data_IF_302402037960
#
_entry.id   IF_302402037960
#
_cell.length_a   1.000
_cell.length_b   1.000
_cell.length_c   1.000
_cell.angle_alpha   90.00
_cell.angle_beta   90.00
_cell.angle_gamma   90.00
#
_symmetry.space_group_name_H-M   'P 1'
#
loop_
_entity.id
_entity.type
_entity.pdbx_description
1 polymer ?
#
# COMPACT_ATOMS: atom_id res chain seq x y z
N UNK A 1 -62.86 3.82 19.87
CA UNK A 1 -61.90 4.22 19.35
C UNK A 1 -60.62 3.53 19.59
N UNK A 2 -60.16 3.18 21.07
CA UNK A 2 -59.29 1.83 21.17
C UNK A 2 -58.91 0.60 19.67
N UNK A 3 -60.32 0.13 19.09
CA UNK A 3 -59.70 -0.82 17.63
C UNK A 3 -59.24 -0.40 16.62
N UNK A 4 -59.64 1.00 16.58
CA UNK A 4 -59.02 2.01 15.22
C UNK A 4 -57.54 2.57 15.24
N UNK A 5 -57.06 2.77 16.83
CA UNK A 5 -55.78 2.78 16.73
C UNK A 5 -54.83 1.97 16.61
N UNK A 6 -55.28 0.90 17.20
CA UNK A 6 -54.70 -0.91 17.08
C UNK A 6 -54.17 -1.59 15.51
N UNK A 7 -55.63 -1.14 14.82
CA UNK A 7 -55.22 -1.85 13.18
C UNK A 7 -54.47 -0.60 12.91
N UNK A 8 -54.29 1.03 13.04
CA UNK A 8 -53.43 1.58 12.55
C UNK A 8 -52.09 1.63 12.77
N UNK A 9 -51.60 0.71 14.25
CA UNK A 9 -50.05 1.04 14.57
C UNK A 9 -49.77 -0.81 13.86
N UNK A 10 -50.71 -1.76 13.99
CA UNK A 10 -50.12 -2.79 13.00
C UNK A 10 -49.79 -2.73 11.42
N UNK A 11 -50.92 -1.73 10.73
CA UNK A 11 -50.33 -1.21 9.40
C UNK A 11 -49.27 -0.49 9.28
N UNK A 12 -49.32 0.06 10.12
CA UNK A 12 -47.95 1.19 10.00
C UNK A 12 -46.56 0.60 10.42
N UNK A 13 -46.68 -0.73 11.55
CA UNK A 13 -45.27 -1.67 11.87
C UNK A 13 -45.42 -2.71 10.85
N UNK A 14 -46.32 -2.93 9.68
CA UNK A 14 -46.45 -3.82 8.15
C UNK A 14 -45.64 -3.08 7.53
N UNK A 15 -46.07 -2.22 7.25
CA UNK A 15 -45.62 -1.05 6.29
C UNK A 15 -43.76 -0.82 6.49
N UNK A 16 -43.87 -0.52 7.83
CA UNK A 16 -42.10 0.00 8.76
C UNK A 16 -41.52 -0.99 8.39
N UNK A 17 -42.06 -2.52 8.57
CA UNK A 17 -41.31 -4.04 8.45
C UNK A 17 -40.99 -4.53 6.84
N UNK A 18 -42.22 -4.08 5.84
CA UNK A 18 -41.91 -4.72 4.57
C UNK A 18 -40.70 -3.80 3.58
N UNK A 19 -41.41 -2.64 3.87
CA UNK A 19 -40.76 -1.65 2.77
C UNK A 19 -39.49 -0.49 3.56
N UNK A 20 -39.71 -0.23 4.64
CA UNK A 20 -38.47 0.69 4.99
C UNK A 20 -37.59 -0.19 5.90
N UNK A 21 -37.79 -0.89 6.52
CA UNK A 21 -36.81 -2.00 7.30
C UNK A 21 -35.57 -2.00 6.32
N UNK A 22 -36.05 -2.87 5.01
CA UNK A 22 -35.17 -2.99 3.78
C UNK A 22 -34.23 -2.20 3.61
N UNK A 23 -34.73 -0.63 2.87
CA UNK A 23 -33.83 0.49 3.01
C UNK A 23 -32.91 0.85 4.04
N UNK A 24 -32.99 0.90 5.37
CA UNK A 24 -32.78 1.27 5.90
C UNK A 24 -31.47 0.07 6.13
N UNK A 25 -32.02 -1.04 6.53
CA UNK A 25 -30.97 -2.22 6.08
C UNK A 25 -29.70 -2.22 5.22
N UNK A 26 -30.13 -1.65 3.64
CA UNK A 26 -29.58 -1.64 2.91
C UNK A 26 -28.37 -0.26 2.93
N UNK A 27 -29.06 0.52 3.59
CA UNK A 27 -27.60 1.68 3.84
C UNK A 27 -26.44 1.72 5.12
N UNK A 28 -27.81 1.01 6.06
CA UNK A 28 -26.81 0.04 6.98
C UNK A 28 -25.29 -0.47 7.12
N UNK A 29 -25.83 -1.74 6.28
CA UNK A 29 -25.52 -2.54 5.81
C UNK A 29 -23.89 -2.00 4.57
N UNK A 30 -24.38 -1.14 4.16
CA UNK A 30 -22.95 -0.97 3.52
C UNK A 30 -22.02 0.01 3.82
N UNK A 31 -22.01 0.01 5.45
CA UNK A 31 -20.75 0.79 6.83
C UNK A 31 -20.99 -0.46 7.64
N UNK A 32 -21.28 -1.38 7.71
CA UNK A 32 -20.92 -2.63 8.13
C UNK A 32 -19.55 -3.22 8.40
N UNK A 33 -18.24 -3.97 8.85
CA UNK A 33 -18.02 -4.82 8.69
C UNK A 33 -18.40 -5.63 8.37
N UNK A 34 -17.36 -6.92 7.65
CA UNK A 34 -17.90 -8.42 7.14
C UNK A 34 -18.54 -8.81 8.29
N UNK A 35 -17.89 -9.21 9.18
CA UNK A 35 -18.35 -10.15 10.62
C UNK A 35 -19.82 -9.78 11.04
N UNK A 36 -20.16 -8.46 11.03
CA UNK A 36 -21.18 -7.94 11.54
C UNK A 36 -22.60 -8.05 10.54
N UNK A 37 -21.86 -8.42 8.99
CA UNK A 37 -22.74 -8.67 8.29
C UNK A 37 -23.14 -10.15 8.04
N UNK A 38 -22.11 -10.44 8.49
CA UNK A 38 -22.21 -12.65 8.52
C UNK A 38 -23.25 -12.50 10.04
N UNK A 39 -23.37 -11.62 11.03
CA UNK A 39 -23.65 -11.93 12.40
C UNK A 39 -25.59 -11.83 11.58
N UNK A 40 -25.69 -10.92 11.12
CA UNK A 40 -27.02 -10.06 10.60
C UNK A 40 -27.78 -11.34 9.65
N UNK A 41 -26.94 -12.11 9.14
CA UNK A 41 -27.54 -13.28 8.17
C UNK A 41 -27.87 -14.25 9.19
N UNK A 42 -27.69 -14.35 10.64
CA UNK A 42 -27.80 -15.25 11.01
C UNK A 42 -29.63 -15.10 12.06
N UNK A 43 -29.88 -13.75 11.84
CA UNK A 43 -30.88 -13.31 13.23
C UNK A 43 -32.55 -13.66 12.22
N UNK A 44 -32.90 -13.73 11.06
CA UNK A 44 -33.59 -13.97 10.50
C UNK A 44 -33.87 -14.74 9.05
N UNK A 45 -34.73 -14.92 8.46
CA UNK A 45 -34.79 -15.44 7.35
C UNK A 45 -34.80 -14.65 5.70
N UNK A 46 -35.54 -13.43 6.58
CA UNK A 46 -35.91 -12.30 5.82
C UNK A 46 -34.33 -11.34 5.31
N UNK A 47 -34.22 -11.15 6.69
CA UNK A 47 -32.90 -10.17 6.42
C UNK A 47 -31.67 -11.02 5.48
N UNK A 48 -31.67 -12.09 5.99
CA UNK A 48 -30.54 -13.00 5.57
C UNK A 48 -30.91 -12.94 3.88
N UNK A 49 -32.21 -13.06 2.98
CA UNK A 49 -32.40 -12.99 1.84
C UNK A 49 -32.03 -11.61 1.24
N UNK A 50 -32.52 -10.53 2.34
CA UNK A 50 -32.59 -9.02 1.80
C UNK A 50 -30.77 -8.90 1.80
N UNK A 51 -30.06 -9.49 2.64
CA UNK A 51 -28.41 -9.14 2.15
C UNK A 51 -27.79 -9.99 1.02
N UNK A 52 -28.17 -11.18 1.21
CA UNK A 52 -27.63 -11.82 -0.07
C UNK A 52 -28.45 -11.17 -1.43
N UNK A 53 -29.39 -10.84 -1.44
CA UNK A 53 -30.01 -10.04 -2.62
C UNK A 53 -28.82 -8.74 -3.26
N UNK A 54 -27.71 -8.40 -2.61
CA UNK A 54 -27.13 -7.16 -2.60
C UNK A 54 -26.39 -7.57 -2.81
N UNK A 55 -25.26 -8.08 -4.25
CA UNK A 55 -23.48 -8.48 -4.89
C UNK A 55 -22.86 -7.09 -3.84
N UNK A 56 -23.31 -6.34 -4.28
CA UNK A 56 -22.46 -4.57 -3.60
C UNK A 56 -22.12 -4.74 -2.13
N UNK A 57 -22.50 -5.99 -0.93
CA UNK A 57 -22.19 -5.44 0.05
C UNK A 57 -21.07 -7.15 -0.09
N UNK A 58 -20.55 -8.25 -0.92
CA UNK A 58 -19.69 -9.41 -0.71
C UNK A 58 -18.69 -9.32 -1.22
N UNK A 59 -18.09 -7.85 -1.79
CA UNK A 59 -17.23 -7.56 -2.61
C UNK A 59 -15.64 -7.80 -2.06
N UNK A 60 -15.64 -8.23 -0.92
CA UNK A 60 -14.56 -8.09 0.09
C UNK A 60 -14.49 -9.09 0.94
N UNK A 61 -13.46 -10.21 0.67
CA UNK A 61 -13.33 -10.95 2.11
C UNK A 61 -12.06 -10.70 2.87
N UNK A 62 -12.52 -10.22 3.94
CA UNK A 62 -11.53 -9.96 4.98
C UNK A 62 -10.98 -10.80 6.59
N UNK A 63 -9.90 -11.76 6.30
CA UNK A 63 -9.23 -12.93 7.36
C UNK A 63 -8.15 -12.67 8.15
N UNK A 64 -8.04 -10.65 8.04
CA UNK A 64 -7.00 -10.48 9.06
C UNK A 64 -6.37 -10.95 10.06
N UNK A 65 -5.38 -11.28 9.98
CA UNK A 65 -5.30 -12.35 11.11
C UNK A 65 -5.90 -13.18 12.12
N UNK A 66 -6.62 -13.94 11.12
CA UNK A 66 -7.88 -14.84 11.25
C UNK A 66 -7.13 -16.18 11.60
N UNK A 67 -7.48 -17.09 12.45
CA UNK A 67 -6.91 -18.19 12.67
C UNK A 67 -8.21 -19.27 11.78
N UNK A 68 -7.75 -20.55 11.21
CA UNK A 68 -8.17 -21.54 10.40
C UNK A 68 -8.63 -20.62 8.40
N UNK A 69 -7.56 -19.55 8.48
CA UNK A 69 -8.36 -18.53 7.59
C UNK A 69 -8.17 -19.24 5.98
N UNK A 70 -7.38 -20.31 5.97
CA UNK A 70 -7.03 -21.23 4.63
C UNK A 70 -8.12 -21.62 4.18
N UNK A 71 -8.86 -22.37 5.22
CA UNK A 71 -9.89 -23.45 5.27
C UNK A 71 -11.12 -22.48 4.85
N UNK A 72 -11.76 -21.06 5.63
CA UNK A 72 -12.52 -20.75 5.53
C UNK A 72 -12.66 -19.47 4.28
N UNK A 73 -11.31 -19.41 3.18
CA UNK A 73 -11.35 -19.11 2.49
C UNK A 73 -11.80 -19.38 1.28
N UNK A 74 -11.44 -21.14 1.48
CA UNK A 74 -11.87 -22.07 0.33
C UNK A 74 -14.09 -22.12 0.82
N UNK A 75 -13.89 -22.23 1.62
CA UNK A 75 -15.40 -22.10 2.17
C UNK A 75 -16.10 -21.18 1.82
N UNK A 76 -15.70 -19.79 1.77
CA UNK A 76 -16.00 -18.42 1.59
C UNK A 76 -16.61 -18.26 -0.05
N UNK A 77 -15.33 -18.74 -0.10
CA UNK A 77 -15.80 -18.62 -2.00
C UNK A 77 -16.44 -19.68 -2.92
N UNK A 78 -16.79 -20.80 -2.40
CA UNK A 78 -17.63 -21.46 -2.82
C UNK A 78 -19.08 -20.94 -2.36
N UNK A 79 -19.59 -19.87 -1.94
CA UNK A 79 -20.73 -19.27 -1.60
C UNK A 79 -20.94 -18.91 -3.00
N UNK A 80 -22.09 -18.63 -3.41
CA UNK A 80 -22.87 -17.57 -4.63
C UNK A 80 -22.55 -16.57 -4.24
N UNK A 81 -22.87 -16.07 -2.94
CA UNK A 81 -22.67 -13.88 -2.69
C UNK A 81 -20.85 -13.68 -2.79
N UNK A 82 -19.96 -14.61 -2.88
CA UNK A 82 -18.73 -13.82 -3.19
C UNK A 82 -18.55 -14.51 -4.35
N UNK A 83 -19.15 -15.03 -5.59
CA UNK A 83 -18.97 -14.61 -6.72
C UNK A 83 -18.24 -13.76 -7.42
N UNK A 84 -18.71 -12.50 -6.89
CA UNK A 84 -17.92 -10.99 -7.63
C UNK A 84 -16.86 -10.73 -6.45
N UNK A 85 -16.34 -11.27 -5.52
CA UNK A 85 -15.15 -10.76 -5.19
C UNK A 85 -13.83 -9.94 -5.63
N UNK A 86 -13.99 -8.65 -5.41
CA UNK A 86 -12.57 -7.89 -5.70
C UNK A 86 -11.72 -7.75 -4.62
N UNK A 87 -11.46 -7.66 -3.55
CA UNK A 87 -10.82 -7.46 -2.56
C UNK A 87 -10.67 -8.90 -1.35
N UNK A 88 -9.63 -9.41 -1.74
CA UNK A 88 -9.24 -10.33 -0.44
C UNK A 88 -8.19 -10.11 0.68
N UNK A 89 -8.46 -9.98 2.16
CA UNK A 89 -7.20 -9.91 2.77
C UNK A 89 -6.78 -11.14 3.14
N UNK A 90 -6.08 -11.68 3.39
CA UNK A 90 -5.10 -12.76 4.12
C UNK A 90 -3.84 -12.21 5.33
N UNK A 91 -3.76 -10.68 5.31
CA UNK A 91 -2.71 -10.23 5.98
C UNK A 91 -2.46 -10.95 7.41
N UNK A 92 -1.20 -11.72 7.78
CA UNK A 92 -1.35 -12.04 9.08
C UNK A 92 -1.72 -13.72 9.36
N UNK A 93 -2.60 -14.20 7.93
CA UNK A 93 -3.30 -15.38 8.45
C UNK A 93 -2.22 -16.38 8.28
N UNK A 94 -1.61 -16.77 9.28
CA UNK A 94 -0.31 -18.01 9.51
C UNK A 94 -0.68 -19.18 8.73
N UNK A 95 -1.81 -19.76 9.26
CA UNK A 95 -1.90 -20.72 8.50
C UNK A 95 -2.63 -21.36 6.96
N UNK A 96 -2.60 -20.30 6.18
CA UNK A 96 -2.40 -20.28 4.56
C UNK A 96 -1.40 -20.70 4.32
N UNK A 97 -1.53 -21.79 3.59
CA UNK A 97 -0.62 -22.56 2.83
C UNK A 97 -0.85 -22.76 1.23
N UNK A 98 -0.21 -22.80 0.33
CA UNK A 98 0.10 -23.30 -0.72
C UNK A 98 -1.22 -24.07 -1.41
N UNK A 99 -1.47 -25.41 -0.45
CA UNK A 99 -2.58 -26.08 -0.56
C UNK A 99 -4.00 -25.51 -0.48
N UNK A 100 -4.13 -24.53 0.34
CA UNK A 100 -5.57 -23.83 0.53
C UNK A 100 -5.62 -22.66 -0.58
N UNK A 101 -4.44 -22.42 -1.76
CA UNK A 101 -4.66 -22.08 -2.78
C UNK A 101 -4.80 -22.65 -3.94
N UNK A 102 -4.34 -24.09 -3.88
CA UNK A 102 -4.54 -24.82 -4.93
C UNK A 102 -5.95 -25.26 -4.58
N UNK A 103 -6.65 -25.55 -3.68
CA UNK A 103 -7.82 -25.55 -3.33
C UNK A 103 -9.11 -24.63 -4.22
N UNK A 104 -8.88 -23.46 -3.68
CA UNK A 104 -8.88 -22.10 -4.08
C UNK A 104 -9.00 -21.95 -5.62
N UNK A 105 -8.37 -22.43 -6.18
CA UNK A 105 -7.78 -22.80 -8.01
C UNK A 105 -8.58 -24.00 -8.73
N UNK A 106 -8.67 -24.91 -7.86
CA UNK A 106 -9.67 -26.33 -8.19
C UNK A 106 -10.91 -25.89 -7.89
N UNK A 107 -11.42 -25.56 -7.26
CA UNK A 107 -13.19 -25.62 -6.47
C UNK A 107 -13.89 -23.85 -6.60
N UNK A 108 -12.74 -23.24 -6.73
CA UNK A 108 -13.55 -21.89 -6.81
C UNK A 108 -12.97 -20.76 -7.60
N UNK A 109 -12.46 -20.92 -9.08
CA UNK A 109 -11.41 -20.31 -9.83
C UNK A 109 -12.62 -19.42 -10.30
N UNK A 110 -13.75 -19.92 -10.52
CA UNK A 110 -14.88 -18.53 -11.35
C UNK A 110 -15.56 -17.57 -10.65
N UNK A 111 -14.53 -17.70 -9.18
CA UNK A 111 -15.45 -16.44 -8.26
C UNK A 111 -14.33 -15.30 -8.05
N UNK A 112 -12.90 -15.84 -8.74
CA UNK A 112 -12.04 -15.05 -8.58
C UNK A 112 -11.30 -13.95 -9.72
N UNK A 113 -12.50 -14.34 -11.13
CA UNK A 113 -12.12 -13.68 -12.26
C UNK A 113 -12.36 -12.12 -12.40
N UNK A 114 -13.39 -11.29 -11.52
CA UNK A 114 -13.44 -9.90 -11.05
C UNK A 114 -12.33 -9.34 -9.78
N UNK A 115 -11.28 -10.18 -9.19
CA UNK A 115 -10.31 -10.46 -8.35
C UNK A 115 -9.57 -9.02 -8.71
N UNK A 116 -9.36 -7.80 -8.12
CA UNK A 116 -8.76 -6.20 -7.94
C UNK A 116 -7.94 -6.49 -6.98
N UNK A 117 -8.05 -6.59 -5.98
CA UNK A 117 -6.57 -6.82 -4.70
C UNK A 117 -6.53 -8.24 -4.12
N UNK A 118 -5.46 -8.65 -3.94
CA UNK A 118 -5.28 -9.82 -3.02
C UNK A 118 -4.10 -8.98 -1.88
N UNK A 119 -4.29 -9.44 -1.05
CA UNK A 119 -2.91 -8.97 0.23
C UNK A 119 -2.54 -10.37 0.73
N UNK A 120 -1.65 -10.81 1.00
CA UNK A 120 -0.99 -12.13 1.50
C UNK A 120 0.25 -11.71 2.59
N UNK A 121 0.24 -10.60 2.95
CA UNK A 121 1.21 -10.16 3.95
C UNK A 121 1.58 -11.48 5.02
N UNK A 122 2.79 -11.94 4.76
CA UNK A 122 2.86 -12.42 5.94
C UNK A 122 2.37 -13.74 6.01
N UNK A 123 1.95 -14.00 4.88
CA UNK A 123 1.64 -15.73 4.91
C UNK A 123 2.76 -16.06 4.90
N UNK A 124 3.77 -16.95 5.76
CA UNK A 124 4.66 -17.16 5.54
C UNK A 124 5.07 -18.76 4.67
N UNK A 125 3.87 -19.50 4.85
CA UNK A 125 3.80 -21.12 4.42
C UNK A 125 3.49 -20.99 2.91
N UNK A 126 3.33 -19.82 2.39
CA UNK A 126 2.57 -19.34 0.99
C UNK A 126 4.42 -19.17 0.23
N UNK A 127 4.48 -20.07 -0.76
CA UNK A 127 5.80 -20.90 -2.04
C UNK A 127 5.29 -20.05 -3.45
N UNK A 128 6.35 -20.40 -4.27
CA UNK A 128 5.73 -19.82 -5.84
C UNK A 128 4.69 -20.95 -6.33
N UNK A 129 4.61 -22.20 -5.35
CA UNK A 129 3.37 -23.03 -6.34
C UNK A 129 1.92 -22.05 -5.36
N UNK A 130 1.70 -21.88 -4.39
CA UNK A 130 0.95 -20.98 -3.95
C UNK A 130 0.55 -19.96 -4.73
N UNK A 131 1.62 -19.03 -5.37
CA UNK A 131 1.39 -17.67 -6.25
C UNK A 131 1.05 -18.36 -7.80
N UNK A 132 1.49 -19.26 -8.29
CA UNK A 132 1.13 -19.70 -9.51
C UNK A 132 -0.23 -20.40 -9.47
N UNK A 133 -0.75 -20.98 -8.20
CA UNK A 133 -2.41 -21.37 -8.29
C UNK A 133 -3.13 -20.07 -8.33
N UNK A 134 -2.72 -19.32 -7.50
CA UNK A 134 -4.01 -18.06 -7.13
C UNK A 134 -3.71 -16.84 -8.23
N UNK A 135 -2.86 -16.62 -9.15
CA UNK A 135 -2.51 -16.11 -10.15
C UNK A 135 -2.97 -16.13 -11.13
N UNK A 136 -2.98 -17.39 -11.63
CA UNK A 136 -3.40 -18.38 -12.70
C UNK A 136 -4.96 -17.99 -13.09
N UNK A 137 -5.98 -17.67 -11.74
CA UNK A 137 -7.24 -17.51 -11.73
C UNK A 137 -7.45 -16.22 -11.61
N UNK A 138 -6.63 -15.39 -11.47
CA UNK A 138 -7.04 -13.56 -11.35
C UNK A 138 -6.51 -12.92 -12.36
N UNK A 139 -7.27 -12.82 -13.37
CA UNK A 139 -6.63 -11.65 -14.54
C UNK A 139 -6.62 -10.69 -14.49
N UNK A 140 -7.58 -10.12 -13.72
CA UNK A 140 -8.10 -9.00 -13.20
C UNK A 140 -7.41 -8.42 -11.97
N UNK A 141 -6.20 -8.72 -11.75
CA UNK A 141 -5.69 -8.27 -10.41
C UNK A 141 -4.58 -6.82 -10.57
N UNK A 142 -5.24 -5.90 -9.90
CA UNK A 142 -4.38 -4.94 -9.95
C UNK A 142 -3.03 -4.19 -8.85
N UNK A 143 -4.36 -4.82 -7.49
CA UNK A 143 -3.02 -4.41 -6.54
C UNK A 143 -2.86 -6.05 -5.67
N UNK A 144 -1.17 -6.24 -5.43
CA UNK A 144 -0.82 -7.84 -5.32
C UNK A 144 0.48 -7.07 -4.01
N UNK A 145 -0.38 -8.01 -3.02
CA UNK A 145 0.93 -7.53 -1.53
C UNK A 145 1.33 -9.14 -1.21
N UNK A 146 2.78 -9.17 -0.99
CA UNK A 146 3.26 -10.47 -0.36
C UNK A 146 4.15 -10.11 0.41
N UNK A 147 3.99 -9.11 1.63
CA UNK A 147 4.96 -8.37 2.43
C UNK A 147 5.78 -9.67 3.19
N UNK A 148 6.89 -9.93 3.35
CA UNK A 148 7.40 -10.80 4.06
C UNK A 148 6.91 -12.26 4.01
N UNK A 149 7.11 -12.87 2.52
CA UNK A 149 7.25 -13.96 2.57
C UNK A 149 8.07 -14.26 1.85
N UNK A 150 8.89 -15.00 2.74
CA UNK A 150 10.30 -15.48 2.66
C UNK A 150 10.31 -16.72 1.40
N UNK A 151 9.36 -17.30 1.47
CA UNK A 151 9.47 -18.73 0.42
C UNK A 151 9.37 -18.19 -1.06
N UNK A 152 8.95 -17.34 -1.43
CA UNK A 152 8.58 -16.36 -2.83
C UNK A 152 10.06 -16.12 -3.56
N UNK A 153 10.07 -16.97 -4.87
CA UNK A 153 11.55 -16.10 -5.32
C UNK A 153 10.93 -15.96 -6.68
N UNK A 154 11.96 -15.38 -7.58
CA UNK A 154 11.91 -15.00 -8.99
C UNK A 154 10.99 -15.58 -10.16
N UNK A 155 10.82 -17.35 -9.16
CA UNK A 155 9.38 -18.01 -10.49
C UNK A 155 8.42 -17.23 -9.97
N UNK A 156 7.86 -17.05 -8.62
CA UNK A 156 6.54 -16.73 -8.20
C UNK A 156 6.18 -15.68 -9.07
N UNK A 157 7.04 -14.27 -9.19
CA UNK A 157 7.43 -13.16 -9.79
C UNK A 157 6.87 -13.29 -11.66
N UNK A 158 7.39 -14.54 -11.56
CA UNK A 158 7.30 -15.22 -13.31
C UNK A 158 5.83 -15.15 -13.39
N UNK A 159 5.29 -16.15 -12.16
CA UNK A 159 3.94 -16.43 -12.70
C UNK A 159 3.08 -15.60 -12.29
N UNK A 160 3.00 -14.43 -11.67
CA UNK A 160 2.49 -13.04 -11.36
C UNK A 160 2.23 -12.55 -12.70
N UNK A 161 3.34 -12.29 -13.16
CA UNK A 161 3.93 -11.20 -14.10
C UNK A 161 3.24 -12.34 -15.71
N UNK A 162 3.21 -13.34 -15.43
CA UNK A 162 2.64 -14.23 -16.73
C UNK A 162 0.92 -14.23 -16.92
N UNK A 163 -0.06 -14.04 -15.56
CA UNK A 163 -0.98 -14.48 -15.45
C UNK A 163 -1.98 -13.10 -14.89
N UNK A 164 -1.18 -12.35 -14.45
CA UNK A 164 -2.29 -10.63 -14.18
C UNK A 164 -1.20 -9.56 -14.70
N UNK A 165 -2.41 -8.95 -15.88
CA UNK A 165 -1.64 -8.46 -16.92
C UNK A 165 -1.53 -6.58 -16.15
N UNK A 166 -2.74 -6.28 -15.26
CA UNK A 166 -2.88 -5.36 -14.72
C UNK A 166 -2.71 -4.81 -13.65
N UNK A 167 -1.74 -5.43 -12.85
CA UNK A 167 -1.25 -4.90 -12.13
C UNK A 167 -0.33 -3.07 -11.44
N UNK A 168 -1.08 -2.15 -10.67
CA UNK A 168 -0.78 -1.81 -11.11
C UNK A 168 0.29 -1.07 -9.57
N UNK A 169 -0.23 -1.67 -8.36
CA UNK A 169 -0.03 -1.60 -6.87
C UNK A 169 0.63 -2.93 -6.63
N UNK A 170 2.15 -2.80 -6.36
CA UNK A 170 3.05 -3.83 -6.19
C UNK A 170 3.68 -3.58 -4.65
N UNK A 171 3.71 -4.35 -3.94
CA UNK A 171 4.40 -5.06 -2.58
C UNK A 171 5.19 -6.27 -2.12
N UNK A 172 6.29 -5.67 -2.62
CA UNK A 172 7.55 -7.31 -2.05
C UNK A 172 7.86 -7.39 -1.26
N UNK A 173 7.31 -5.91 -0.47
CA UNK A 173 8.56 -5.93 0.77
C UNK A 173 8.79 -7.07 1.94
N UNK A 174 10.16 -7.11 2.08
CA UNK A 174 10.51 -8.16 2.77
C UNK A 174 10.81 -10.04 2.40
N UNK A 175 11.10 -9.76 1.21
CA UNK A 175 11.19 -11.08 0.16
C UNK A 175 12.15 -10.92 -0.37
N UNK A 176 12.82 -11.80 0.72
CA UNK A 176 14.43 -11.52 0.75
C UNK A 176 15.35 -12.74 -0.90
N UNK A 177 14.25 -13.42 -1.74
CA UNK A 177 14.32 -14.21 -1.85
C UNK A 177 14.21 -14.29 -3.64
N UNK A 178 13.58 -12.76 -3.77
CA UNK A 178 13.57 -12.43 -5.25
C UNK A 178 14.78 -11.52 -5.36
N UNK A 179 15.35 -11.33 -6.71
CA UNK A 179 16.47 -10.85 -7.35
C UNK A 179 16.44 -9.72 -8.50
N UNK A 180 17.53 -9.01 -9.22
CA UNK A 180 16.89 -8.61 -10.35
C UNK A 180 16.65 -8.77 -11.51
N UNK A 181 16.69 -10.41 -11.63
CA UNK A 181 15.50 -10.98 -12.06
C UNK A 181 14.16 -10.73 -12.19
N UNK A 182 13.54 -10.81 -11.13
CA UNK A 182 12.14 -10.36 -10.61
C UNK A 182 11.87 -8.74 -11.02
N UNK A 183 12.96 -7.57 -10.93
CA UNK A 183 12.84 -6.38 -11.24
C UNK A 183 12.63 -6.61 -12.64
N UNK A 184 13.36 -7.11 -13.53
CA UNK A 184 13.37 -7.47 -14.95
C UNK A 184 12.13 -7.83 -15.21
N UNK A 185 11.46 -8.78 -14.66
CA UNK A 185 9.92 -9.25 -15.11
C UNK A 185 9.28 -8.35 -15.23
N UNK A 186 8.94 -7.14 -14.06
CA UNK A 186 8.25 -6.80 -13.60
C UNK A 186 8.17 -4.98 -14.73
N UNK A 187 9.48 -4.90 -14.53
CA UNK A 187 9.64 -3.46 -15.97
C UNK A 187 9.16 -4.02 -17.13
N UNK A 188 9.45 -5.23 -17.82
CA UNK A 188 9.15 -5.63 -18.94
C UNK A 188 7.63 -6.05 -19.17
N UNK A 189 7.14 -5.94 -17.78
CA UNK A 189 4.96 -6.62 -18.30
C UNK A 189 4.69 -5.14 -17.76
N UNK A 190 4.89 -4.30 -16.40
CA UNK A 190 4.34 -3.74 -15.94
C UNK A 190 4.68 -2.20 -15.76
N UNK A 191 4.42 -1.44 -17.28
CA UNK A 191 4.71 -0.47 -17.59
C UNK A 191 3.54 1.17 -17.15
N UNK A 192 2.72 0.42 -16.37
CA UNK A 192 1.85 1.63 -15.90
C UNK A 192 1.56 1.12 -14.29
N UNK A 193 3.08 0.65 -13.62
CA UNK A 193 3.59 0.40 -12.60
C UNK A 193 3.15 2.09 -12.04
N UNK A 194 2.17 2.24 -10.61
CA UNK A 194 1.74 3.26 -10.40
C UNK A 194 2.79 2.94 -8.56
N UNK A 195 2.58 2.30 -8.06
CA UNK A 195 2.75 2.14 -6.47
C UNK A 195 4.17 1.04 -6.63
N UNK A 196 5.64 0.72 -6.06
CA UNK A 196 6.25 -0.09 -5.88
C UNK A 196 6.53 -0.26 -4.22
N UNK A 197 7.05 -1.60 -3.89
CA UNK A 197 7.73 -1.47 -2.72
C UNK A 197 8.21 -2.70 -2.40
N UNK A 198 9.84 -2.07 -2.23
CA UNK A 198 10.71 -2.71 -1.97
C UNK A 198 11.48 -2.92 -0.86
N UNK A 199 11.24 -2.47 0.15
CA UNK A 199 11.41 -2.34 1.50
C UNK A 199 12.30 -3.78 1.95
N UNK A 200 13.71 -3.78 2.26
CA UNK A 200 14.63 -4.95 2.79
C UNK A 200 14.16 -5.84 1.07
N UNK A 201 14.27 -5.83 0.33
CA UNK A 201 14.30 -6.42 -0.43
C UNK A 201 16.03 -6.86 -0.88
N UNK A 202 16.64 -6.99 -0.33
CA UNK A 202 17.84 -7.31 0.35
C UNK A 202 19.17 -7.79 -1.12
N UNK A 203 18.71 -8.71 -2.15
CA UNK A 203 19.10 -9.33 -3.21
C UNK A 203 19.31 -8.79 -4.19
N UNK A 204 18.80 -7.20 -4.57
CA UNK A 204 18.33 -6.29 -5.64
C UNK A 204 19.55 -5.45 -5.59
N UNK A 205 20.03 -5.43 -6.88
CA UNK A 205 20.96 -4.39 -7.40
C UNK A 205 20.82 -3.09 -7.95
N UNK A 206 21.70 -2.27 -7.86
CA UNK A 206 21.65 -0.66 -9.05
C UNK A 206 20.96 -1.65 -10.15
N UNK A 207 21.57 -2.94 -11.09
CA UNK A 207 20.69 -3.07 -12.66
C UNK A 207 19.51 -3.18 -12.06
N UNK A 208 18.76 -4.12 -11.34
CA UNK A 208 17.26 -4.61 -11.25
C UNK A 208 16.68 -3.11 -10.89
N UNK A 209 16.76 -2.13 -9.79
CA UNK A 209 16.21 -0.71 -9.74
C UNK A 209 16.30 0.04 -11.24
N UNK A 210 17.18 -0.05 -11.52
CA UNK A 210 17.50 1.30 -13.09
C UNK A 210 16.95 0.06 -13.80
N UNK A 211 16.40 -0.70 -14.36
CA UNK A 211 15.62 -1.12 -15.38
C UNK A 211 14.09 -1.18 -14.85
N UNK A 212 13.63 -0.58 -13.84
CA UNK A 212 12.55 -0.19 -13.21
C UNK A 212 12.05 1.12 -13.75
N UNK A 213 13.05 2.31 -13.44
CA UNK A 213 12.96 3.13 -13.25
C UNK A 213 13.42 3.90 -14.94
N UNK A 214 13.75 3.13 -15.48
CA UNK A 214 13.72 3.03 -17.18
C UNK A 214 12.29 2.99 -17.91
N UNK A 215 11.59 1.61 -17.38
CA UNK A 215 10.71 1.39 -17.23
C UNK A 215 9.32 2.11 -17.10
N UNK A 216 8.91 1.90 -15.82
CA UNK A 216 8.03 2.32 -15.07
C UNK A 216 7.49 3.78 -14.80
N UNK A 217 7.47 4.39 -15.88
CA UNK A 217 7.72 5.92 -15.79
C UNK A 217 5.85 6.99 -15.26
N UNK A 218 5.96 5.96 -15.18
CA UNK A 218 4.48 5.58 -14.53
C UNK A 218 4.11 6.47 -12.68
N UNK A 219 5.24 5.41 -11.92
CA UNK A 219 5.58 5.20 -10.79
C UNK A 219 5.33 6.81 -10.05
N UNK A 220 4.00 6.92 -9.05
CA UNK A 220 3.86 7.84 -8.20
C UNK A 220 4.41 7.50 -6.25
N UNK A 221 4.65 6.25 -6.78
CA UNK A 221 5.14 5.54 -5.22
C UNK A 221 6.36 4.78 -5.23
N UNK A 222 7.09 5.10 -4.35
CA UNK A 222 8.61 4.16 -4.49
C UNK A 222 9.17 4.14 -3.06
N UNK A 223 9.38 2.64 -2.59
CA UNK A 223 9.66 2.52 -1.22
C UNK A 223 10.70 1.21 -1.26
N UNK A 224 11.77 2.08 -1.40
CA UNK A 224 13.24 1.45 -0.80
C UNK A 224 13.90 1.26 0.30
N UNK A 225 13.04 1.87 1.27
CA UNK A 225 13.41 1.61 2.96
C UNK A 225 14.35 0.18 3.06
N UNK A 226 15.57 0.79 3.38
CA UNK A 226 16.60 0.16 4.24
C UNK A 226 17.03 -1.04 3.09
N UNK A 227 17.62 -0.53 1.65
CA UNK A 227 18.39 -1.07 0.55
C UNK A 227 19.61 -0.18 0.24
N UNK A 228 20.41 -0.36 1.41
CA UNK A 228 21.75 0.20 1.74
C UNK A 228 22.86 -0.29 0.66
N UNK A 229 22.48 -1.03 -0.51
CA UNK A 229 23.33 -1.58 -1.78
C UNK A 229 23.13 -1.04 -2.52
N UNK A 230 22.18 0.06 -2.62
CA UNK A 230 21.91 0.86 -4.05
C UNK A 230 22.79 2.44 -3.46
N UNK A 231 23.26 2.53 -5.09
CA UNK A 231 24.43 3.29 -5.12
C UNK A 231 23.91 4.86 -5.88
N UNK A 232 24.45 6.10 -5.71
CA UNK A 232 24.43 7.16 -6.88
C UNK A 232 23.71 6.63 -8.63
N UNK A 233 24.34 5.63 -9.19
CA UNK A 233 23.91 5.04 -9.87
C UNK A 233 22.49 4.62 -10.18
N UNK A 234 21.90 4.24 -9.27
CA UNK A 234 20.28 3.53 -9.70
C UNK A 234 20.06 5.28 -9.65
N UNK A 235 20.36 5.62 -8.14
CA UNK A 235 19.49 6.91 -7.52
C UNK A 235 19.05 8.37 -8.31
N UNK A 236 20.67 8.46 -9.14
CA UNK A 236 20.33 9.41 -10.39
C UNK A 236 19.18 9.00 -11.24
N UNK A 237 18.78 7.38 -11.56
CA UNK A 237 17.82 7.49 -12.52
C UNK A 237 16.54 7.97 -12.25
N UNK A 238 15.78 8.08 -10.20
CA UNK A 238 14.53 8.60 -9.72
C UNK A 238 14.28 9.63 -10.48
N UNK A 239 15.76 10.34 -11.27
CA UNK A 239 15.09 12.08 -12.67
C UNK A 239 13.91 11.31 -13.04
N UNK A 240 13.93 10.04 -13.82
CA UNK A 240 13.01 9.58 -14.77
C UNK A 240 11.75 9.49 -14.07
N UNK A 241 11.22 10.13 -13.36
CA UNK A 241 9.98 9.87 -12.69
C UNK A 241 9.26 10.87 -12.64
N UNK A 242 8.69 11.59 -13.88
CA UNK A 242 7.65 12.83 -13.56
C UNK A 242 6.45 12.77 -12.64
N UNK A 243 6.12 11.67 -12.25
CA UNK A 243 4.81 11.51 -11.30
C UNK A 243 5.35 11.07 -10.14
N UNK A 244 6.29 11.17 -9.36
CA UNK A 244 6.42 10.60 -8.41
C UNK A 244 6.24 11.16 -7.31
N UNK A 245 5.41 11.21 -6.22
CA UNK A 245 4.77 12.02 -5.13
C UNK A 245 5.41 10.98 -4.00
N UNK A 246 5.48 9.91 -3.85
CA UNK A 246 6.49 9.34 -2.12
C UNK A 246 7.13 8.56 -2.60
N UNK A 247 8.38 8.80 -2.17
CA UNK A 247 9.95 8.56 -1.98
C UNK A 247 10.47 7.94 -0.43
N UNK A 248 10.46 6.65 -0.52
CA UNK A 248 10.95 6.45 0.48
C UNK A 248 12.26 5.71 0.49
N UNK A 249 13.59 6.29 1.24
CA UNK A 249 14.87 5.95 1.02
C UNK A 249 16.07 6.21 2.23
N UNK A 250 14.87 5.70 3.01
CA UNK A 250 15.47 5.53 4.82
C UNK A 250 16.36 4.17 5.00
N UNK A 251 17.45 5.07 5.09
CA UNK A 251 18.61 3.92 5.19
C UNK A 251 19.68 3.52 3.73
N UNK A 252 19.39 4.06 2.68
CA UNK A 252 20.16 4.97 2.09
C UNK A 252 21.44 4.97 1.90
N UNK A 253 22.83 4.50 2.63
CA UNK A 253 23.88 4.74 2.86
C UNK A 253 24.56 5.45 2.18
N UNK A 254 24.67 4.58 0.99
CA UNK A 254 25.88 5.45 -0.41
C UNK A 254 24.93 6.62 -1.45
N UNK A 255 23.82 6.85 -1.25
CA UNK A 255 22.77 8.35 -1.68
C UNK A 255 24.00 9.29 -0.99
N UNK A 256 24.52 10.00 -1.83
CA UNK A 256 25.20 11.74 -1.72
C UNK A 256 24.69 12.36 -2.44
N UNK A 257 24.97 13.87 -2.26
CA UNK A 257 24.72 14.60 -2.94
C UNK A 257 24.29 15.27 -4.28
N UNK A 258 25.15 14.51 -4.64
CA UNK A 258 25.03 13.81 -6.44
C UNK A 258 23.81 13.02 -6.90
N UNK A 259 23.31 12.46 -6.14
CA UNK A 259 22.11 11.43 -6.63
C UNK A 259 20.91 12.30 -5.90
N UNK A 260 21.47 13.04 -4.78
CA UNK A 260 20.25 13.62 -4.39
C UNK A 260 19.38 15.21 -5.10
N UNK A 261 20.85 15.79 -5.59
CA UNK A 261 20.69 16.36 -6.45
C UNK A 261 19.72 16.12 -7.99
N UNK A 262 19.85 15.08 -8.62
CA UNK A 262 19.10 14.11 -9.57
C UNK A 262 17.98 14.35 -9.52
N UNK A 263 17.46 13.70 -8.03
CA UNK A 263 16.22 13.51 -7.14
C UNK A 263 15.53 14.72 -7.44
N UNK A 264 16.09 16.06 -6.59
CA UNK A 264 15.34 17.50 -7.04
C UNK A 264 14.41 17.73 -8.48
N UNK A 265 14.55 16.45 -9.44
CA UNK A 265 14.35 16.78 -10.64
C UNK A 265 12.69 16.39 -10.73
N UNK A 266 12.50 15.73 -9.42
CA UNK A 266 11.05 14.88 -9.68
C UNK A 266 10.22 16.53 -8.99
N UNK A 267 9.40 16.88 -9.67
CA UNK A 267 8.96 18.04 -9.28
C UNK A 267 7.61 17.81 -8.27
N UNK A 268 6.88 16.89 -8.63
CA UNK A 268 5.42 16.25 -8.00
C UNK A 268 5.87 15.97 -6.49
N UNK A 269 6.98 15.56 -6.45
CA UNK A 269 7.63 14.77 -4.99
C UNK A 269 6.66 15.67 -3.57
N UNK A 270 6.12 15.29 -3.31
CA UNK A 270 5.19 15.31 -1.83
C UNK A 270 5.74 14.80 -0.68
N UNK A 271 6.34 13.91 -0.61
CA UNK A 271 6.81 12.81 0.59
C UNK A 271 8.43 12.02 0.13
N UNK A 272 9.41 12.31 1.13
CA UNK A 272 11.03 12.17 0.71
C UNK A 272 11.13 11.98 2.53
N UNK A 273 11.49 10.71 2.41
CA UNK A 273 12.34 10.29 3.16
C UNK A 273 13.77 9.66 3.28
N UNK A 274 14.58 10.61 3.65
CA UNK A 274 16.02 10.36 3.66
C UNK A 274 16.43 9.76 5.22
N UNK A 275 15.73 9.77 6.47
CA UNK A 275 16.18 8.60 7.19
C UNK A 275 17.38 7.90 6.88
N UNK A 276 18.84 8.26 8.13
CA UNK A 276 20.13 7.71 8.00
C UNK A 276 20.37 7.82 6.77
N UNK A 277 20.03 8.49 6.02
CA UNK A 277 20.97 8.88 4.09
C UNK A 277 22.64 9.64 4.79
N UNK A 278 23.55 8.91 5.63
CA UNK A 278 24.38 9.27 6.16
C UNK A 278 25.38 10.46 5.61
N UNK A 279 25.42 10.31 4.03
CA UNK A 279 26.46 10.67 3.25
C UNK A 279 25.70 12.64 2.69
N UNK A 280 24.44 12.28 2.76
CA UNK A 280 23.77 13.47 2.14
C UNK A 280 24.19 14.95 3.66
N UNK A 281 24.56 16.24 2.82
CA UNK A 281 24.55 17.39 3.46
C UNK A 281 23.22 18.14 3.31
N UNK A 282 24.17 19.88 3.73
CA UNK A 282 23.19 20.80 3.03
C UNK A 282 23.32 20.94 1.54
N UNK A 283 24.00 20.60 0.62
CA UNK A 283 24.55 20.37 -0.72
C UNK A 283 23.07 19.99 -1.19
N UNK A 284 23.10 18.78 -0.85
CA UNK A 284 21.57 17.95 -1.25
C UNK A 284 20.26 18.22 -0.93
N UNK A 285 20.18 19.29 0.18
CA UNK A 285 18.82 19.12 0.51
C UNK A 285 18.44 20.70 0.11
N UNK A 286 19.65 21.37 -0.12
CA UNK A 286 19.54 22.58 -1.03
C UNK A 286 18.94 22.65 -2.66
N UNK A 287 19.35 21.63 -2.85
CA UNK A 287 18.84 21.07 -4.57
C UNK A 287 17.47 20.98 -4.50
N UNK A 288 17.21 19.75 -3.11
CA UNK A 288 15.64 19.16 -3.16
C UNK A 288 14.86 20.35 -2.82
N UNK A 289 15.12 21.55 -1.88
CA UNK A 289 14.50 22.26 -1.84
C UNK A 289 13.95 23.48 -2.72
N UNK A 290 15.06 23.43 -3.50
CA UNK A 290 14.95 24.49 -4.78
C UNK A 290 14.07 23.41 -5.68
N UNK A 291 14.42 21.93 -6.26
CA UNK A 291 13.54 21.21 -7.40
C UNK A 291 11.93 20.89 -6.41
N UNK A 292 11.82 20.73 -5.29
CA UNK A 292 11.03 19.34 -4.69
C UNK A 292 9.90 20.47 -4.07
N UNK A 293 9.32 21.74 -5.07
CA UNK A 293 8.78 22.93 -4.29
C UNK A 293 7.29 22.18 -4.17
N UNK A 294 6.35 21.20 -3.86
CA UNK A 294 5.42 20.84 -3.56
C UNK A 294 5.65 19.66 -2.22
N UNK A 295 7.06 20.00 -1.68
CA UNK A 295 7.28 19.02 -0.71
C UNK A 295 6.85 19.40 0.93
N UNK A 296 5.35 18.67 1.46
CA UNK A 296 4.65 18.54 2.00
C UNK A 296 5.48 17.64 3.73
N UNK A 297 5.77 16.73 3.37
CA UNK A 297 6.68 15.64 4.27
C UNK A 297 8.12 15.70 4.32
N UNK A 298 8.89 15.95 4.99
CA UNK A 298 10.67 15.56 4.79
C UNK A 298 11.05 15.05 6.11
N UNK A 299 11.87 13.92 6.15
CA UNK A 299 12.64 13.27 6.91
C UNK A 299 13.79 13.65 6.77
N UNK A 300 14.76 13.89 7.24
CA UNK A 300 16.09 14.17 7.62
C UNK A 300 16.82 13.43 8.62
N UNK A 301 16.00 12.84 9.77
CA UNK A 301 16.40 12.12 11.05
C UNK A 301 17.72 11.58 10.69
N UNK A 302 18.74 11.67 11.73
CA UNK A 302 20.09 11.16 12.00
C UNK A 302 21.02 11.57 10.86
N UNK A 303 20.53 12.51 10.00
CA UNK A 303 21.96 12.73 9.24
C UNK A 303 22.64 14.32 9.79
N UNK A 304 23.96 13.96 9.97
CA UNK A 304 25.20 14.56 10.48
C UNK A 304 25.29 15.93 10.11
N UNK A 305 25.56 15.49 8.57
CA UNK A 305 25.67 16.59 7.42
C UNK A 305 24.87 17.81 7.18
N UNK A 306 23.76 17.69 8.23
CA UNK A 306 22.35 18.63 7.99
C UNK A 306 22.29 19.66 9.06
N UNK A 307 22.83 20.84 8.69
CA UNK A 307 22.90 21.87 9.43
C UNK A 307 21.64 23.15 9.13
N UNK A 308 21.86 24.42 10.31
CA UNK A 308 20.89 25.31 10.13
C UNK A 308 20.70 26.30 8.61
N UNK A 309 21.76 25.87 8.05
CA UNK A 309 21.35 26.39 6.14
C UNK A 309 20.32 25.29 5.29
N UNK A 310 20.49 24.33 6.11
CA UNK A 310 19.07 23.34 5.46
C UNK A 310 17.91 24.26 5.25
N UNK A 311 17.77 24.15 6.54
CA UNK A 311 16.72 24.59 7.00
C UNK A 311 16.42 26.29 6.74
N UNK A 312 17.15 27.09 6.15
CA UNK A 312 17.39 28.44 5.60
C UNK A 312 17.02 27.93 4.33
N UNK A 313 17.48 27.20 3.66
CA UNK A 313 17.41 26.84 1.91
C UNK A 313 15.20 26.08 2.37
N UNK A 314 15.43 25.19 3.26
CA UNK A 314 13.80 24.91 3.09
C UNK A 314 13.13 26.06 3.22
N UNK A 315 12.88 26.90 4.38
CA UNK A 315 12.05 28.12 4.55
C UNK A 315 12.40 28.85 3.42
N UNK A 316 13.23 29.27 2.45
CA UNK A 316 13.18 29.86 1.40
C UNK A 316 12.03 29.67 -0.59
N UNK A 317 12.27 28.19 -0.03
CA UNK A 317 11.68 27.44 -1.15
C UNK A 317 10.44 26.54 -0.92
N UNK A 318 10.46 25.82 0.23
CA UNK A 318 9.15 25.20 1.11
C UNK A 318 8.26 25.43 2.14
N UNK A 319 8.51 26.70 2.45
CA UNK A 319 7.73 27.17 3.40
C UNK A 319 6.20 27.29 3.38
N UNK A 320 5.79 27.74 2.38
CA UNK A 320 4.23 27.59 2.12
C UNK A 320 3.97 26.04 1.78
N UNK A 321 4.73 25.02 1.90
CA UNK A 321 4.27 23.43 1.33
C UNK A 321 4.56 22.72 2.51
N UNK A 322 5.54 22.95 3.02
CA UNK A 322 5.85 22.15 4.31
C UNK A 322 4.74 22.19 5.43
N UNK A 323 4.59 20.89 6.10
CA UNK A 323 3.73 20.36 6.92
C UNK A 323 4.22 20.06 8.30
N UNK A 324 5.62 18.78 7.57
CA UNK A 324 6.19 18.09 8.85
C UNK A 324 7.50 17.86 7.90
N UNK A 325 8.67 17.91 9.26
CA UNK A 325 9.60 18.21 8.98
C UNK A 325 10.52 17.63 10.33
N UNK A 326 11.69 16.58 10.20
CA UNK A 326 11.88 15.48 10.88
C UNK A 326 13.26 15.86 10.87
N UNK A 327 13.75 16.82 11.83
CA UNK A 327 15.60 16.94 11.94
C UNK A 327 16.08 16.18 13.24
N UNK A 328 15.11 15.62 13.97
CA UNK A 328 15.77 14.48 14.84
C UNK A 328 17.35 13.93 15.07
N UNK A 329 18.37 14.20 15.56
CA UNK A 329 19.77 13.59 15.21
C UNK A 329 20.80 14.33 14.09
N UNK A 330 19.61 15.72 13.98
CA UNK A 330 21.01 16.16 12.57
C UNK A 330 21.50 17.31 13.94
N UNK A 331 22.57 16.89 14.13
CA UNK A 331 23.40 17.87 15.32
C UNK A 331 24.04 19.03 15.20
N UNK A 332 23.85 19.55 13.92
CA UNK A 332 23.96 20.91 13.64
C UNK A 332 23.47 21.72 13.28
N UNK A 333 21.52 21.39 13.92
CA UNK A 333 20.52 22.19 13.49
C UNK A 333 20.38 22.83 15.22
N UNK A 334 20.45 24.04 15.41
CA UNK A 334 20.14 24.04 16.63
C UNK A 334 18.74 24.54 17.25
N UNK A 335 18.50 24.22 18.47
CA UNK A 335 17.40 24.10 18.83
C UNK A 335 16.26 25.72 18.78
N UNK A 336 15.16 25.49 18.40
CA UNK A 336 14.41 26.83 18.12
C UNK A 336 12.82 26.85 18.90
N UNK A 337 12.45 28.09 19.56
CA UNK A 337 11.18 27.78 19.65
C UNK A 337 10.22 27.55 18.51
N UNK A 338 9.23 27.58 19.27
CA UNK A 338 7.57 27.22 18.10
C UNK A 338 7.26 28.04 17.27
N UNK A 339 7.56 29.38 18.00
CA UNK A 339 7.53 30.49 16.91
C UNK A 339 8.01 31.06 16.06
N UNK A 340 9.38 30.64 16.34
CA UNK A 340 10.71 30.94 15.73
C UNK A 340 10.51 29.48 14.59
N UNK A 341 10.28 28.75 14.17
CA UNK A 341 10.06 27.74 13.84
C UNK A 341 8.26 28.14 12.95
N UNK A 342 7.32 28.11 13.09
CA UNK A 342 6.48 29.10 12.47
C UNK A 342 6.83 30.36 11.70
N UNK A 343 7.64 30.90 12.20
CA UNK A 343 8.27 31.98 11.19
C UNK A 343 8.63 31.29 9.96
N UNK A 344 9.43 30.73 10.11
CA UNK A 344 10.55 29.57 9.07
C UNK A 344 9.38 28.78 8.39
N UNK A 345 8.45 28.56 8.75
CA UNK A 345 7.00 27.48 8.19
C UNK A 345 6.07 27.49 8.60
N UNK A 346 5.23 28.19 7.85
CA UNK A 346 3.73 28.32 8.52
C UNK A 346 3.05 27.72 8.53
N UNK A 347 2.71 26.82 7.53
CA UNK A 347 2.12 25.36 7.63
C UNK A 347 2.48 24.39 8.81
N UNK A 348 3.88 24.39 8.97
CA UNK A 348 4.50 23.40 9.75
C UNK A 348 3.55 22.87 11.48
N UNK A 349 2.93 21.95 11.31
CA UNK A 349 2.38 20.58 12.17
C UNK A 349 3.26 20.00 13.22
N UNK A 350 3.89 19.40 12.21
CA UNK A 350 5.20 18.25 13.05
C UNK A 350 6.32 18.98 12.81
N UNK A 351 7.31 19.20 14.21
CA UNK A 351 8.30 19.38 13.74
C UNK A 351 9.51 18.38 15.06
N UNK A 352 10.05 17.95 14.45
CA UNK A 352 11.12 16.69 15.69
C UNK A 352 12.54 16.96 15.42
N UNK A 353 12.65 17.52 16.50
CA UNK A 353 14.21 17.54 17.00
C UNK A 353 14.42 17.47 18.06
N UNK A 354 15.90 16.61 18.51
CA UNK A 354 16.57 16.42 19.57
C UNK A 354 15.68 16.13 20.94
N UNK A 355 14.56 14.52 20.88
CA UNK A 355 13.78 14.66 21.16
C UNK A 355 15.08 13.13 22.50
#
# INVERSE_FOLDING_TARGET
MERKEEALTTAEEEVWNRETVPKVMMIVSTRLPQKDLISLLLLNPWIHRTLISHPSLWLALDFHEMNNAGNRLVAALSLLRYRNVRHINLEFAQDVEDKNLQDVRSKCGNSLQNLETLNLNGCQKISDIGIEAITSICPNLKGFSIYWNVRVTDLGIMHLVRNCKLVVDLNLSGCKNITDKSLHLIADNYQELDSLNLTRCIKLTDSGLQRILLKCSLLQSLNLYALSIFTDEAYKKISLLPHLKFLDLCGAQNLTDDGLSCIANCKRLVSLNLTWCVRVTDVGVLAIARGCRSLELLSLFGIVGVTDKSLEALSSFCSNTLTTLDVNGCIGIKNRSRDQLLQLFPKLECFKVHS
#
